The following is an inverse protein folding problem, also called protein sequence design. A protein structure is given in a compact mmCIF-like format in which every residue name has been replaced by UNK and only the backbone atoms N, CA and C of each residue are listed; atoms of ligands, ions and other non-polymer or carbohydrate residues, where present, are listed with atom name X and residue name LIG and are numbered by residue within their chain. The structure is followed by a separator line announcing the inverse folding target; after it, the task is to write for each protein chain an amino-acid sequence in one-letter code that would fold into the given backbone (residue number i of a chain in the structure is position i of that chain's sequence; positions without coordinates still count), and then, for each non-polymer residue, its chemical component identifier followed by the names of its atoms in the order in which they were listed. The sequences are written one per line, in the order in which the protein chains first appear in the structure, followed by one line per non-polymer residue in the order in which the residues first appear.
data_IF_324256887414
#
_entry.id   IF_324256887414
#
_cell.length_a   1.000
_cell.length_b   1.000
_cell.length_c   1.000
_cell.angle_alpha   90.00
_cell.angle_beta   90.00
_cell.angle_gamma   90.00
#
_symmetry.space_group_name_H-M   'P 1'
#
loop_
_entity.id
_entity.type
_entity.pdbx_description
1 polymer ?
#
# COMPACT_ATOMS: atom_id res chain seq x y z
N UNK A 1 -56.96 24.83 -56.27
CA UNK A 1 -57.51 25.21 -54.66
C UNK A 1 -56.89 24.28 -54.39
N UNK A 2 -55.45 24.05 -53.72
CA UNK A 2 -54.48 23.00 -53.15
C UNK A 2 -54.14 23.55 -52.07
N UNK A 3 -54.28 23.37 -51.20
CA UNK A 3 -53.69 23.68 -49.74
C UNK A 3 -52.75 23.05 -49.60
N UNK A 4 -51.56 23.31 -49.62
CA UNK A 4 -50.32 23.11 -48.90
C UNK A 4 -49.85 23.21 -47.72
N UNK A 5 -49.84 21.64 -47.03
CA UNK A 5 -49.84 21.97 -45.56
C UNK A 5 -48.20 21.88 -45.10
N UNK A 6 -47.73 22.84 -45.01
CA UNK A 6 -46.29 22.83 -43.99
C UNK A 6 -45.86 21.73 -42.80
N UNK A 7 -45.05 20.35 -43.23
CA UNK A 7 -44.95 19.99 -41.62
C UNK A 7 -43.58 20.71 -41.20
N UNK A 8 -43.57 21.49 -39.95
CA UNK A 8 -43.11 21.78 -39.13
C UNK A 8 -41.87 20.48 -38.89
N UNK A 9 -40.38 20.28 -39.08
CA UNK A 9 -39.76 19.72 -38.59
C UNK A 9 -39.11 19.93 -37.68
N UNK A 10 -39.36 18.98 -36.05
CA UNK A 10 -38.95 19.20 -34.81
C UNK A 10 -37.76 18.92 -34.95
N UNK A 11 -36.86 19.73 -34.40
CA UNK A 11 -35.41 19.40 -33.74
C UNK A 11 -35.01 18.87 -33.09
N UNK A 12 -35.01 17.14 -33.17
CA UNK A 12 -34.39 16.38 -32.05
C UNK A 12 -33.07 17.30 -31.16
N UNK A 13 -33.23 17.58 -30.19
CA UNK A 13 -32.05 17.86 -29.42
C UNK A 13 -31.15 16.80 -29.57
N UNK A 14 -29.82 16.78 -29.29
CA UNK A 14 -29.24 15.66 -29.13
C UNK A 14 -28.72 15.62 -27.55
N UNK A 15 -28.67 14.95 -27.18
CA UNK A 15 -28.27 14.58 -25.87
C UNK A 15 -26.82 14.78 -25.16
N UNK A 16 -27.30 16.05 -23.88
CA UNK A 16 -25.53 15.94 -23.69
C UNK A 16 -24.56 15.30 -23.10
N UNK A 17 -23.59 15.44 -23.49
CA UNK A 17 -22.51 14.23 -23.26
C UNK A 17 -22.54 13.65 -21.87
N UNK A 18 -22.99 14.50 -20.82
CA UNK A 18 -23.51 13.70 -19.67
C UNK A 18 -23.99 12.35 -19.26
N UNK A 19 -24.73 12.32 -20.58
CA UNK A 19 -25.94 11.24 -20.70
C UNK A 19 -24.77 9.89 -21.10
N UNK A 20 -23.96 9.78 -21.86
CA UNK A 20 -23.39 8.64 -22.71
C UNK A 20 -22.39 7.88 -21.38
N UNK A 21 -21.91 8.25 -20.06
CA UNK A 21 -21.89 7.45 -19.11
C UNK A 21 -22.70 6.69 -18.73
N UNK A 22 -24.28 7.19 -18.21
CA UNK A 22 -24.87 6.47 -17.36
C UNK A 22 -25.35 5.28 -18.15
N UNK A 23 -25.18 5.02 -19.16
CA UNK A 23 -25.76 3.74 -20.28
C UNK A 23 -25.17 2.74 -20.29
N UNK A 24 -23.32 3.26 -19.63
CA UNK A 24 -22.71 1.50 -20.02
C UNK A 24 -22.79 0.83 -18.60
N UNK A 25 -23.66 1.20 -17.51
CA UNK A 25 -24.08 0.13 -16.39
C UNK A 25 -25.22 -0.92 -16.95
N UNK A 26 -26.10 0.33 -17.99
CA UNK A 26 -26.87 -0.52 -18.24
C UNK A 26 -27.23 -1.90 -19.59
N UNK A 27 -25.84 -2.01 -20.21
CA UNK A 27 -25.49 -3.35 -20.96
C UNK A 27 -25.04 -4.44 -20.04
N UNK A 28 -24.88 -4.58 -19.17
CA UNK A 28 -24.06 -5.85 -17.97
C UNK A 28 -25.78 -6.77 -18.19
N UNK A 29 -26.68 -6.53 -18.05
CA UNK A 29 -27.91 -7.81 -17.76
C UNK A 29 -28.19 -8.27 -19.08
N UNK A 30 -27.35 -9.33 -19.25
CA UNK A 30 -27.79 -10.28 -20.12
C UNK A 30 -28.58 -11.55 -19.19
N UNK A 31 -29.24 -11.98 -20.02
CA UNK A 31 -30.43 -13.01 -19.63
C UNK A 31 -30.37 -14.18 -19.88
N UNK A 32 -28.75 -14.71 -20.20
CA UNK A 32 -28.25 -15.98 -21.04
C UNK A 32 -27.46 -16.07 -19.88
N UNK A 33 -27.08 -17.59 -19.87
CA UNK A 33 -25.86 -18.36 -18.84
C UNK A 33 -24.62 -17.80 -19.62
N UNK A 34 -23.74 -17.09 -18.98
CA UNK A 34 -22.18 -16.65 -19.31
C UNK A 34 -21.58 -17.87 -19.85
N UNK A 35 -21.47 -17.85 -21.10
CA UNK A 35 -20.65 -18.80 -22.21
C UNK A 35 -19.22 -19.04 -21.26
N UNK A 36 -18.85 -20.20 -21.17
CA UNK A 36 -17.66 -20.22 -20.96
C UNK A 36 -16.36 -19.14 -21.22
N UNK A 37 -16.41 -18.88 -22.70
CA UNK A 37 -15.09 -17.85 -23.43
C UNK A 37 -15.88 -16.45 -22.53
N UNK A 38 -16.97 -15.97 -22.38
CA UNK A 38 -17.27 -14.98 -21.79
C UNK A 38 -16.65 -14.71 -20.40
N UNK A 39 -17.28 -15.61 -19.66
CA UNK A 39 -16.73 -15.22 -17.97
C UNK A 39 -14.91 -15.71 -18.49
N UNK A 40 -13.95 -16.26 -18.61
CA UNK A 40 -12.64 -15.91 -19.30
C UNK A 40 -12.49 -14.42 -19.66
N UNK A 41 -12.91 -13.92 -20.50
CA UNK A 41 -12.96 -13.01 -20.67
C UNK A 41 -12.75 -12.20 -19.57
N UNK A 42 -14.22 -12.28 -19.22
CA UNK A 42 -14.48 -11.30 -17.20
C UNK A 42 -13.22 -11.25 -16.53
N UNK A 43 -13.21 -12.73 -15.74
CA UNK A 43 -11.89 -12.79 -15.55
C UNK A 43 -10.41 -12.56 -15.52
N UNK A 44 -10.48 -12.50 -17.32
CA UNK A 44 -8.89 -11.86 -17.86
C UNK A 44 -9.04 -10.34 -17.53
N UNK A 45 -10.34 -9.83 -17.68
CA UNK A 45 -10.25 -8.43 -17.18
C UNK A 45 -9.84 -8.01 -16.17
N UNK A 46 -10.01 -8.32 -14.72
CA UNK A 46 -10.19 -8.58 -13.73
C UNK A 46 -8.69 -8.40 -13.17
N UNK A 47 -7.76 -9.84 -13.98
CA UNK A 47 -6.55 -9.96 -13.10
C UNK A 47 -5.40 -9.05 -13.72
N UNK A 48 -5.70 -8.76 -15.06
CA UNK A 48 -5.45 -7.61 -15.76
C UNK A 48 -5.02 -6.17 -15.00
N UNK A 49 -6.52 -5.86 -14.87
CA UNK A 49 -7.15 -4.52 -13.86
C UNK A 49 -5.77 -4.87 -12.75
N UNK A 50 -6.13 -5.65 -12.04
CA UNK A 50 -5.60 -5.98 -10.48
C UNK A 50 -4.09 -5.99 -10.74
N UNK A 51 -3.39 -6.00 -11.53
CA UNK A 51 -1.76 -6.32 -12.26
C UNK A 51 -1.47 -5.30 -12.26
N UNK A 52 -2.08 -4.08 -13.05
CA UNK A 52 -1.66 -2.79 -13.44
C UNK A 52 -1.77 -2.00 -12.54
N UNK A 53 -2.99 -2.35 -11.27
CA UNK A 53 -3.11 -1.43 -9.94
C UNK A 53 -2.16 -1.83 -9.20
N UNK A 54 -1.82 -2.95 -9.15
CA UNK A 54 -0.62 -3.66 -8.24
C UNK A 54 0.80 -3.19 -8.72
N UNK A 55 0.99 -3.31 -9.96
CA UNK A 55 2.59 -2.33 -10.17
C UNK A 55 2.31 -0.85 -10.24
N UNK A 56 1.07 -0.06 -10.08
CA UNK A 56 1.62 0.87 -10.79
C UNK A 56 1.81 1.82 -8.83
N UNK A 57 0.78 0.97 -8.00
CA UNK A 57 1.03 1.04 -6.34
C UNK A 57 2.65 0.78 -6.12
N UNK A 58 3.05 -0.05 -6.65
CA UNK A 58 4.58 -0.58 -6.16
C UNK A 58 5.30 0.65 -6.39
N UNK A 59 5.25 0.75 -7.48
CA UNK A 59 5.72 2.10 -8.55
C UNK A 59 5.98 3.54 -7.52
N UNK A 60 4.96 3.89 -7.38
CA UNK A 60 4.42 4.99 -6.73
C UNK A 60 4.97 4.84 -5.18
N UNK A 61 4.71 4.08 -4.32
CA UNK A 61 5.71 3.07 -2.84
C UNK A 61 7.08 3.60 -2.89
N UNK A 62 7.38 2.66 -3.76
CA UNK A 62 8.94 3.02 -4.05
C UNK A 62 9.36 4.64 -4.00
N UNK A 63 8.59 4.97 -5.14
CA UNK A 63 9.27 6.57 -5.40
C UNK A 63 9.04 7.37 -4.27
N UNK A 64 7.61 7.01 -3.41
CA UNK A 64 7.70 7.96 -2.29
C UNK A 64 8.29 7.48 -1.03
N UNK A 65 8.93 6.47 -1.14
CA UNK A 65 9.92 5.69 -0.10
C UNK A 65 11.50 6.30 -0.07
N UNK A 66 11.94 6.30 -1.47
CA UNK A 66 13.25 7.21 -1.81
C UNK A 66 12.78 8.60 -1.59
N UNK A 67 11.84 9.45 -1.97
CA UNK A 67 11.94 10.77 -1.62
C UNK A 67 11.66 10.97 0.55
N UNK A 68 10.98 10.11 0.89
CA UNK A 68 11.43 10.36 2.18
C UNK A 68 12.85 9.79 3.28
N UNK A 69 13.48 9.15 2.14
CA UNK A 69 15.26 8.63 2.85
C UNK A 69 15.79 9.64 2.73
N UNK A 70 15.71 11.14 2.60
CA UNK A 70 15.86 12.30 2.60
C UNK A 70 16.28 12.66 4.03
N UNK A 71 17.56 13.61 4.74
CA UNK A 71 17.11 13.98 5.95
C UNK A 71 15.82 15.29 5.95
N UNK A 72 16.12 16.03 4.79
CA UNK A 72 14.71 16.77 4.72
C UNK A 72 14.15 16.59 3.77
N UNK A 73 13.23 16.17 3.27
CA UNK A 73 12.16 15.58 2.24
C UNK A 73 11.44 16.95 1.79
N UNK A 74 11.54 16.97 0.75
CA UNK A 74 10.52 18.28 -0.12
C UNK A 74 10.08 17.33 -0.46
N UNK A 75 8.60 17.20 -0.07
CA UNK A 75 7.48 16.44 -0.36
C UNK A 75 6.09 17.33 -0.49
N UNK A 76 5.99 17.72 -1.96
CA UNK A 76 4.91 18.56 -2.11
C UNK A 76 3.48 17.97 -1.98
N UNK A 77 2.94 17.64 -0.92
CA UNK A 77 1.83 17.07 -0.31
C UNK A 77 1.88 17.26 0.94
N UNK A 78 0.35 17.77 1.18
CA UNK A 78 -0.08 17.89 2.66
C UNK A 78 0.37 16.57 3.49
N UNK A 79 0.20 16.76 4.81
CA UNK A 79 0.63 15.73 5.78
C UNK A 79 1.68 16.42 6.90
N UNK A 80 1.05 16.05 8.13
CA UNK A 80 1.42 16.29 9.40
C UNK A 80 2.89 15.35 9.54
N UNK A 81 3.00 13.99 8.79
CA UNK A 81 3.79 13.01 9.32
C UNK A 81 4.58 13.09 8.06
N UNK A 82 5.50 12.48 7.95
CA UNK A 82 6.26 11.75 6.49
C UNK A 82 5.28 10.51 6.21
N UNK A 83 4.84 9.78 6.88
CA UNK A 83 4.15 8.81 6.75
C UNK A 83 3.09 9.40 6.32
N UNK A 84 1.94 9.69 6.55
CA UNK A 84 0.84 11.11 5.67
C UNK A 84 1.36 11.76 4.39
N UNK A 85 2.57 12.22 4.43
CA UNK A 85 2.86 12.49 3.07
C UNK A 85 3.41 11.50 2.16
N UNK A 86 4.06 9.98 2.38
CA UNK A 86 3.89 9.28 1.71
C UNK A 86 2.69 8.78 1.26
N UNK A 87 1.94 8.27 2.06
CA UNK A 87 0.38 8.33 1.52
C UNK A 87 -0.25 9.19 0.68
N UNK A 88 -0.37 10.14 0.89
CA UNK A 88 -0.68 10.87 -0.21
C UNK A 88 0.06 11.28 -1.76
N UNK A 89 1.36 11.41 -1.67
CA UNK A 89 2.25 11.03 -2.73
C UNK A 89 1.65 9.59 -3.58
N UNK A 90 1.95 8.39 -2.87
CA UNK A 90 1.05 7.15 -3.93
C UNK A 90 -0.25 7.77 -3.79
N UNK A 91 -1.11 8.52 -2.76
CA UNK A 91 -2.54 8.23 -3.40
C UNK A 91 -2.27 9.25 -4.60
N UNK A 92 -1.70 10.82 -4.86
CA UNK A 92 -1.75 11.26 -6.07
C UNK A 92 -1.00 10.61 -7.54
N UNK A 93 -0.07 9.73 -7.16
CA UNK A 93 0.08 8.70 -8.07
C UNK A 93 -1.19 8.11 -9.05
N UNK A 94 -1.64 7.34 -8.22
CA UNK A 94 -2.52 6.58 -8.36
C UNK A 94 -4.02 6.24 -8.61
N UNK A 95 -4.56 7.98 -8.58
CA UNK A 95 -6.03 8.46 -8.20
C UNK A 95 -6.42 8.49 -9.47
N UNK A 96 -5.67 8.32 -10.63
CA UNK A 96 -6.26 8.10 -12.31
C UNK A 96 -6.37 6.27 -12.42
N UNK A 97 -5.99 5.43 -11.68
CA UNK A 97 -6.40 4.13 -12.03
C UNK A 97 -6.75 3.45 -10.76
N UNK A 98 -6.72 3.95 -9.35
CA UNK A 98 -7.91 3.70 -8.62
C UNK A 98 -8.05 5.06 -7.48
N UNK A 99 -9.27 5.73 -7.68
CA UNK A 99 -9.44 7.06 -7.76
C UNK A 99 -9.96 6.95 -5.95
N UNK A 100 -10.96 5.27 -5.51
CA UNK A 100 -10.87 5.55 -4.25
C UNK A 100 -10.54 4.08 -3.54
N UNK A 101 -9.23 3.95 -3.73
CA UNK A 101 -8.36 3.78 -2.95
C UNK A 101 -8.02 3.82 -1.59
N UNK A 102 -8.42 2.88 -0.73
CA UNK A 102 -7.64 3.76 0.44
C UNK A 102 -6.55 2.94 0.90
N UNK A 103 -5.64 3.84 1.31
CA UNK A 103 -3.98 3.30 1.44
C UNK A 103 -3.59 3.66 3.03
N UNK A 104 -2.87 2.65 3.45
CA UNK A 104 -2.39 3.12 4.87
C UNK A 104 -0.92 2.64 4.81
N UNK A 105 0.20 3.54 5.76
CA UNK A 105 1.31 2.95 5.35
C UNK A 105 2.16 3.52 6.56
N UNK A 106 2.73 2.27 6.95
CA UNK A 106 3.41 1.96 8.04
C UNK A 106 4.58 1.51 8.07
N UNK A 107 5.62 2.86 8.51
CA UNK A 107 6.81 2.72 8.33
C UNK A 107 7.62 2.04 9.38
N UNK A 108 8.54 0.76 9.49
CA UNK A 108 9.45 0.62 10.23
C UNK A 108 10.79 0.61 10.10
N UNK A 109 11.52 1.43 10.71
CA UNK A 109 13.22 1.31 11.40
C UNK A 109 13.84 0.31 11.35
N UNK A 110 15.14 -0.03 11.02
CA UNK A 110 16.05 -1.36 11.21
C UNK A 110 17.11 -0.44 11.53
N UNK A 111 18.13 -0.94 11.85
CA UNK A 111 19.44 -0.68 11.73
C UNK A 111 20.26 -0.99 10.69
N UNK A 112 19.60 -2.58 10.13
CA UNK A 112 20.56 -3.25 8.87
C UNK A 112 19.32 -3.74 7.68
N UNK A 113 19.22 -4.26 7.28
CA UNK A 113 18.73 -4.62 6.01
C UNK A 113 18.57 -6.26 6.81
N UNK A 114 19.73 -6.56 7.51
CA UNK A 114 19.38 -8.06 7.78
C UNK A 114 18.81 -8.03 8.70
N UNK A 115 18.25 -6.91 10.11
CA UNK A 115 17.03 -6.78 10.70
C UNK A 115 15.61 -6.84 10.80
N UNK A 116 15.66 -6.94 9.37
CA UNK A 116 14.00 -6.72 8.43
C UNK A 116 13.62 -8.57 9.05
N UNK A 117 12.09 -8.51 10.18
CA UNK A 117 11.70 -9.21 10.41
C UNK A 117 12.26 -10.15 11.40
N UNK A 118 13.22 -10.04 11.44
CA UNK A 118 14.61 -11.25 12.60
C UNK A 118 14.18 -10.22 14.01
N UNK A 119 14.10 -10.79 14.97
CA UNK A 119 14.15 -10.47 16.56
C UNK A 119 15.63 -9.97 16.60
N UNK A 120 15.90 -9.10 17.50
CA UNK A 120 16.94 -8.60 18.13
C UNK A 120 17.80 -9.73 18.80
N UNK A 121 19.40 -8.98 17.98
CA UNK A 121 20.49 -10.08 18.57
C UNK A 121 20.75 -10.10 20.25
N UNK A 122 20.99 -11.68 19.98
CA UNK A 122 21.29 -12.04 21.27
C UNK A 122 23.06 -11.66 21.01
N UNK A 123 23.03 -10.94 22.75
CA UNK A 123 24.65 -11.13 22.99
C UNK A 123 25.19 -11.99 23.88
N UNK A 124 24.62 -12.27 24.57
CA UNK A 124 25.15 -13.34 25.44
C UNK A 124 24.07 -14.03 26.05
N UNK A 125 24.24 -15.46 25.48
CA UNK A 125 23.26 -16.44 26.23
C UNK A 125 24.05 -16.89 27.42
N UNK A 126 23.42 -16.90 28.32
CA UNK A 126 24.03 -17.81 29.60
C UNK A 126 24.09 -19.55 29.81
N UNK A 127 22.70 -20.09 29.52
CA UNK A 127 22.77 -21.29 29.43
C UNK A 127 22.83 -22.26 27.73
N UNK A 128 23.53 -20.97 26.81
CA UNK A 128 23.74 -21.35 25.36
C UNK A 128 22.69 -22.44 24.87
N UNK A 129 21.31 -22.31 24.94
CA UNK A 129 20.21 -22.60 24.29
C UNK A 129 19.85 -21.76 23.37
N UNK A 130 20.46 -20.72 22.57
CA UNK A 130 20.44 -20.20 21.01
C UNK A 130 18.90 -19.20 21.28
N UNK A 131 18.06 -19.13 22.75
CA UNK A 131 17.26 -18.20 22.61
C UNK A 131 17.21 -17.18 23.83
N UNK A 132 16.11 -15.88 23.71
CA UNK A 132 16.52 -15.10 25.11
C UNK A 132 15.78 -15.53 25.56
N UNK A 133 16.53 -15.94 27.47
CA UNK A 133 15.44 -15.97 28.81
C UNK A 133 16.18 -14.68 29.62
N UNK A 134 15.38 -13.64 29.78
CA UNK A 134 15.64 -12.89 30.98
C UNK A 134 15.67 -13.33 32.26
N UNK A 135 15.27 -14.83 32.40
CA UNK A 135 15.71 -15.35 34.11
C UNK A 135 16.79 -16.05 34.21
N UNK A 136 18.00 -15.85 32.76
CA UNK A 136 19.06 -16.13 33.23
C UNK A 136 19.75 -15.06 32.61
N UNK A 137 19.36 -14.17 32.63
CA UNK A 137 20.01 -12.99 32.84
C UNK A 137 20.69 -12.59 31.24
N UNK A 138 20.17 -13.28 30.38
CA UNK A 138 20.86 -12.82 28.95
C UNK A 138 20.92 -11.25 28.41
N UNK A 139 21.55 -11.26 27.45
CA UNK A 139 22.04 -9.47 26.63
C UNK A 139 21.36 -9.67 25.62
N UNK A 140 20.94 -8.94 25.28
CA UNK A 140 20.56 -8.74 23.57
C UNK A 140 21.12 -6.88 23.29
N UNK A 141 20.86 -6.88 22.14
CA UNK A 141 21.17 -5.27 21.59
C UNK A 141 19.97 -4.60 21.45
N UNK A 142 19.81 -3.91 21.99
CA UNK A 142 18.25 -3.22 21.60
C UNK A 142 18.07 -2.09 20.76
N UNK A 143 17.83 -2.53 19.60
CA UNK A 143 18.28 -2.06 18.13
C UNK A 143 17.11 -0.80 18.10
N UNK A 144 15.93 -0.95 18.56
CA UNK A 144 15.01 0.35 18.14
C UNK A 144 14.56 0.77 20.03
N UNK A 145 15.77 0.53 20.59
CA UNK A 145 15.72 1.66 21.80
C UNK A 145 14.30 1.60 22.97
N UNK A 146 13.83 0.73 23.48
CA UNK A 146 12.71 0.58 23.82
C UNK A 146 13.12 -0.01 25.21
N UNK A 147 14.04 -0.95 25.26
CA UNK A 147 14.74 -1.51 26.56
C UNK A 147 14.21 -2.71 27.05
N UNK A 148 13.36 -3.53 25.80
CA UNK A 148 12.58 -4.96 25.85
C UNK A 148 13.35 -5.57 24.57
N UNK A 149 13.34 -6.96 25.18
CA UNK A 149 14.06 -7.96 23.65
C UNK A 149 12.73 -8.18 23.27
N UNK A 150 12.99 -7.41 21.63
CA UNK A 150 11.77 -7.96 20.92
C UNK A 150 12.37 -9.18 19.75
N UNK A 151 11.27 -9.80 19.62
CA UNK A 151 11.26 -10.90 18.50
C UNK A 151 11.14 -10.04 17.13
N UNK A 152 10.88 -8.86 16.38
CA UNK A 152 11.06 -7.62 15.18
C UNK A 152 11.75 -6.87 16.03
N UNK A 153 13.34 -6.85 15.64
CA UNK A 153 13.99 -5.69 15.91
C UNK A 153 13.79 -4.09 15.57
N UNK A 154 12.39 -4.36 14.63
CA UNK A 154 12.15 -2.76 14.01
C UNK A 154 11.49 -1.79 14.96
N UNK A 155 12.30 -0.56 15.04
CA UNK A 155 11.35 0.53 15.93
C UNK A 155 10.60 1.30 14.91
N UNK A 156 9.31 1.76 15.23
CA UNK A 156 8.13 2.51 14.44
C UNK A 156 9.09 4.29 14.09
N UNK A 157 8.34 4.53 12.63
CA UNK A 157 8.68 5.81 12.12
C UNK A 157 9.86 5.73 11.39
N UNK A 158 10.15 6.59 10.76
CA UNK A 158 11.41 6.84 9.78
C UNK A 158 12.77 6.66 10.00
N UNK A 159 12.92 6.28 11.81
CA UNK A 159 14.32 6.08 11.93
C UNK A 159 15.50 7.16 11.98
N UNK A 160 16.89 7.15 11.76
CA UNK A 160 17.86 8.27 11.46
C UNK A 160 18.30 8.15 10.62
N UNK A 161 19.34 8.65 10.72
CA UNK A 161 20.43 8.77 9.42
C UNK A 161 21.01 7.26 9.25
N UNK A 162 21.45 6.74 8.28
CA UNK A 162 21.63 5.35 7.65
C UNK A 162 21.02 4.20 8.46
N UNK A 163 19.90 4.55 9.00
CA UNK A 163 18.86 3.40 9.33
C UNK A 163 18.16 2.44 7.74
N UNK A 164 17.65 1.71 8.15
CA UNK A 164 16.47 0.92 6.73
C UNK A 164 15.40 1.37 7.47
N UNK A 165 14.67 2.09 6.36
CA UNK A 165 12.86 1.96 6.45
C UNK A 165 12.32 1.07 5.71
N UNK A 166 11.75 0.33 6.54
CA UNK A 166 10.05 -1.01 5.91
C UNK A 166 9.19 -0.31 5.83
N UNK A 167 9.07 0.45 4.69
CA UNK A 167 7.55 1.12 4.89
C UNK A 167 6.19 -0.20 4.18
N UNK A 168 5.57 -0.44 4.63
CA UNK A 168 4.17 -1.77 4.75
C UNK A 168 3.16 -0.91 4.27
N UNK A 169 2.49 -0.86 3.23
CA UNK A 169 1.80 0.05 2.20
C UNK A 169 0.24 -1.10 2.38
N UNK A 170 -0.51 -1.06 3.08
CA UNK A 170 -2.28 -1.56 3.12
C UNK A 170 -3.04 -1.15 2.18
N UNK A 171 -3.82 -1.65 1.18
CA UNK A 171 -4.36 -0.73 -0.03
C UNK A 171 -5.67 -1.91 -0.45
N UNK A 172 -6.48 -0.66 -0.06
CA UNK A 172 -7.80 -1.77 -0.55
C UNK A 172 -8.38 -0.88 -1.39
N UNK A 173 -9.06 -1.41 -2.59
CA UNK A 173 -9.52 -0.37 -3.62
C UNK A 173 -10.51 -1.57 -3.95
N UNK A 174 -11.93 -0.65 -4.62
CA UNK A 174 -13.12 -1.36 -5.67
C UNK A 174 -12.73 -2.42 -6.55
N UNK A 175 -13.25 -3.75 -6.26
CA UNK A 175 -13.40 -4.11 -7.71
C UNK A 175 -13.61 -3.59 -9.19
N UNK A 176 -13.42 -3.27 -10.02
CA UNK A 176 -13.73 -3.33 -11.46
C UNK A 176 -14.59 -3.65 -11.45
N UNK A 177 -14.87 -5.23 -11.42
CA UNK A 177 -16.40 -5.80 -11.63
C UNK A 177 -16.69 -6.37 -10.20
N UNK A 178 -17.94 -6.22 -10.11
CA UNK A 178 -18.77 -6.57 -9.38
C UNK A 178 -18.85 -8.27 -8.77
N UNK A 179 -18.18 -9.26 -8.95
CA UNK A 179 -17.60 -10.35 -8.91
C UNK A 179 -18.20 -11.25 -7.43
N UNK A 180 -17.90 -10.19 -5.90
CA UNK A 180 -18.76 -10.90 -4.97
C UNK A 180 -20.10 -11.61 -5.13
N UNK A 181 -20.98 -11.05 -6.11
CA UNK A 181 -22.18 -11.02 -6.39
C UNK A 181 -22.06 -12.70 -7.12
N UNK A 182 -21.66 -12.97 -7.61
CA UNK A 182 -21.25 -14.15 -8.23
C UNK A 182 -20.12 -15.26 -7.77
N UNK A 183 -19.24 -15.15 -7.72
CA UNK A 183 -18.03 -15.81 -6.76
C UNK A 183 -18.03 -16.19 -4.84
N UNK A 184 -18.44 -16.81 -4.46
CA UNK A 184 -18.38 -16.98 -3.42
C UNK A 184 -17.08 -16.89 -2.58
N UNK A 185 -16.86 -15.81 -1.18
CA UNK A 185 -15.27 -16.05 -1.26
C UNK A 185 -14.67 -14.55 -1.45
N UNK A 186 -15.56 -13.82 -2.66
CA UNK A 186 -14.89 -12.92 -3.07
C UNK A 186 -15.21 -11.94 -2.36
N UNK A 187 -14.39 -10.48 -1.96
CA UNK A 187 -14.79 -9.34 -1.21
C UNK A 187 -15.21 -8.37 -2.24
N UNK A 188 -15.82 -7.47 -2.47
CA UNK A 188 -16.63 -6.10 -2.69
C UNK A 188 -15.17 -5.10 -3.51
N UNK A 189 -13.87 -5.55 -2.66
CA UNK A 189 -12.44 -4.97 -2.71
C UNK A 189 -11.78 -5.81 -2.71
N UNK A 190 -10.91 -5.16 -3.76
CA UNK A 190 -9.22 -6.00 -4.22
C UNK A 190 -7.92 -5.48 -2.66
N UNK A 191 -7.67 -5.94 -2.08
CA UNK A 191 -7.03 -6.13 -1.18
C UNK A 191 -5.58 -6.45 -1.76
N UNK A 192 -4.49 -5.40 -0.79
CA UNK A 192 -3.03 -5.54 -1.40
C UNK A 192 -2.25 -5.01 -0.26
N UNK A 193 -1.16 -5.62 0.21
CA UNK A 193 -0.29 -5.34 0.93
C UNK A 193 1.16 -5.23 0.37
N UNK A 194 1.61 -4.20 -0.21
CA UNK A 194 2.93 -3.68 -0.65
C UNK A 194 4.13 -3.56 0.12
N UNK A 195 5.25 -3.92 -0.30
CA UNK A 195 6.38 -3.42 0.63
C UNK A 195 7.98 -3.04 0.00
N UNK A 196 8.33 -1.93 0.40
CA UNK A 196 9.87 -1.59 0.02
C UNK A 196 11.03 -0.93 1.42
N UNK A 197 12.24 -1.70 0.77
CA UNK A 197 12.94 -1.11 2.00
C UNK A 197 13.72 -0.12 1.57
N UNK A 198 14.31 0.85 2.00
CA UNK A 198 15.33 2.34 1.53
C UNK A 198 16.25 2.18 3.00
N UNK A 199 17.07 2.56 2.40
CA UNK A 199 18.25 2.86 3.61
C UNK A 199 18.27 4.73 3.60
N UNK A 200 18.24 5.22 4.95
CA UNK A 200 17.85 6.83 4.41
C UNK A 200 19.50 7.56 4.16
N UNK A 201 19.04 8.44 3.79
CA UNK A 201 20.56 9.00 3.32
C UNK A 201 21.67 8.88 4.63
N UNK A 202 23.28 8.91 4.87
CA UNK A 202 24.11 8.89 5.75
C UNK A 202 24.37 10.79 6.15
N UNK A 203 23.55 11.59 6.37
CA UNK A 203 23.59 13.20 6.80
C UNK A 203 24.08 13.30 8.22
N UNK A 204 24.14 12.10 8.71
CA UNK A 204 25.00 12.18 10.36
C UNK A 204 25.35 10.57 10.61
N UNK A 205 26.16 10.33 11.86
CA UNK A 205 26.42 9.02 12.43
C UNK A 205 25.31 8.45 12.42
N UNK A 206 25.23 7.18 12.41
CA UNK A 206 24.25 6.14 12.86
C UNK A 206 24.21 5.95 14.25
N UNK A 207 23.70 5.85 15.02
CA UNK A 207 23.41 5.75 16.53
C UNK A 207 23.50 4.05 16.90
N UNK A 208 24.67 3.68 17.41
CA UNK A 208 25.23 2.09 17.73
C UNK A 208 23.70 1.84 18.81
N UNK A 209 23.13 1.02 18.23
CA UNK A 209 22.28 0.13 19.38
C UNK A 209 22.58 -0.19 20.93
N UNK A 210 22.07 -0.14 21.73
CA UNK A 210 22.80 -0.26 23.17
C UNK A 210 23.12 -1.81 23.68
N UNK A 211 23.94 -2.69 24.14
CA UNK A 211 23.35 -3.84 24.65
C UNK A 211 22.84 -3.45 26.33
N UNK A 212 21.94 -4.24 26.47
CA UNK A 212 21.13 -4.57 27.49
C UNK A 212 21.09 -6.09 27.96
N UNK A 213 20.84 -6.07 29.48
CA UNK A 213 20.83 -7.24 30.27
C UNK A 213 20.17 -7.08 30.59
N UNK A 214 19.37 -8.59 30.95
CA UNK A 214 17.95 -8.97 31.83
C UNK A 214 18.15 -8.59 32.88
N UNK A 215 17.83 -7.99 34.22
CA UNK A 215 17.86 -8.06 35.43
C UNK A 215 19.08 -6.68 35.78
N UNK A 216 19.72 -6.13 35.04
CA UNK A 216 20.38 -5.26 35.29
C UNK A 216 19.32 -3.76 35.48
N UNK A 217 18.75 -3.53 36.51
CA UNK A 217 17.97 -2.87 37.05
C UNK A 217 18.50 -1.81 38.09
#
# INVERSE_FOLDING_TARGET
AGRYRSQAASKGALPSAANRFANFAAVVVLPEPLRPATSTTVGGLELGYNSYVRSTMQGALNDAARTAAVEFPIIDVEGDTVSEQVENMIRKSVQHVAPNAEIDVTPKSYFDFSDIGNPEKLMTDHNGNGEFDAADGDCWEDANGNGVYDTDAGGDGNGGADDVVLYTAFVSTPRLLPLHGFIPGVGPNFELTLKTAVRNQPYKTQSTPAVICAGST
#
